data_IF_836444588840
#
_entry.id   IF_836444588840
#
_cell.length_a   1.000
_cell.length_b   1.000
_cell.length_c   1.000
_cell.angle_alpha   90.00
_cell.angle_beta   90.00
_cell.angle_gamma   90.00
#
_symmetry.space_group_name_H-M   'P 1'
#
loop_
_entity.id
_entity.type
_entity.pdbx_description
1 polymer ?
#
# COMPACT_ATOMS: atom_id res chain seq x y z
N UNK A 1 26.81 28.57 -33.54
CA UNK A 1 25.82 27.65 -34.34
C UNK A 1 25.72 26.13 -34.11
N UNK A 2 26.64 25.54 -33.98
CA UNK A 2 26.62 24.19 -33.42
C UNK A 2 26.28 23.80 -32.33
N UNK A 3 26.08 24.03 -31.03
CA UNK A 3 25.48 23.71 -29.92
C UNK A 3 23.84 23.77 -30.00
N UNK A 4 22.74 24.68 -30.57
CA UNK A 4 21.64 24.38 -30.90
C UNK A 4 20.70 23.21 -31.79
N UNK A 5 21.82 22.52 -32.78
CA UNK A 5 21.41 21.07 -33.05
C UNK A 5 21.70 20.23 -31.83
N UNK A 6 21.99 20.23 -31.47
CA UNK A 6 22.35 18.99 -29.91
C UNK A 6 21.02 18.73 -29.14
N UNK A 7 20.65 19.83 -28.84
CA UNK A 7 19.41 19.86 -28.51
C UNK A 7 18.22 19.67 -29.00
N UNK A 8 17.78 19.67 -30.22
CA UNK A 8 16.05 19.12 -31.28
C UNK A 8 16.84 17.54 -31.75
N UNK A 9 18.14 16.74 -31.02
CA UNK A 9 18.14 15.68 -30.98
C UNK A 9 17.89 14.77 -30.57
N UNK A 10 17.75 15.03 -29.07
CA UNK A 10 17.62 14.88 -28.07
C UNK A 10 15.26 14.92 -27.37
N UNK A 11 14.94 15.73 -28.28
CA UNK A 11 13.69 15.80 -28.35
C UNK A 11 13.26 15.01 -29.40
N UNK A 12 13.52 14.64 -30.25
CA UNK A 12 13.07 13.50 -31.25
C UNK A 12 12.95 12.12 -30.88
N UNK A 13 13.52 11.70 -29.96
CA UNK A 13 13.84 10.32 -29.22
C UNK A 13 12.45 10.02 -28.32
N UNK A 14 11.64 11.23 -28.06
CA UNK A 14 10.86 10.94 -26.49
C UNK A 14 9.82 10.81 -27.21
N UNK A 15 9.63 11.44 -28.58
CA UNK A 15 8.10 11.58 -29.25
C UNK A 15 7.68 10.46 -30.09
N UNK A 16 8.15 9.44 -30.22
CA UNK A 16 8.01 8.22 -31.06
C UNK A 16 6.90 7.10 -30.50
N UNK A 17 5.99 7.29 -29.57
CA UNK A 17 5.18 6.63 -29.63
C UNK A 17 3.55 7.06 -29.15
N UNK A 18 3.25 7.76 -29.60
CA UNK A 18 1.43 8.41 -29.77
C UNK A 18 1.40 7.82 -31.59
N UNK A 19 1.07 6.55 -31.51
CA UNK A 19 -0.03 6.04 -33.05
C UNK A 19 -0.85 5.66 -32.14
N UNK A 20 -2.30 6.78 -32.39
CA UNK A 20 -3.30 6.21 -32.20
C UNK A 20 -4.10 5.79 -33.36
N UNK A 21 -3.76 4.27 -33.24
CA UNK A 21 -4.83 3.51 -34.29
C UNK A 21 -5.98 3.20 -33.63
N UNK A 22 -6.99 3.18 -34.03
CA UNK A 22 -8.22 2.66 -33.22
C UNK A 22 -8.48 1.59 -33.97
N UNK A 23 -7.74 0.53 -32.84
CA UNK A 23 -7.79 -0.61 -33.19
C UNK A 23 -8.64 -1.28 -31.75
N UNK A 24 -9.74 -2.06 -31.80
CA UNK A 24 -11.06 -2.81 -31.10
C UNK A 24 -10.15 -3.64 -30.32
N UNK A 25 -10.30 -3.77 -29.02
CA UNK A 25 -9.29 -4.53 -28.46
C UNK A 25 -9.91 -5.54 -28.21
N UNK A 26 -9.35 -6.44 -28.10
CA UNK A 26 -9.05 -8.21 -27.74
C UNK A 26 -9.68 -8.76 -26.37
N UNK A 27 -10.36 -9.55 -26.72
CA UNK A 27 -11.13 -9.91 -25.05
C UNK A 27 -10.31 -10.38 -24.64
N UNK A 28 -11.16 -10.89 -23.02
CA UNK A 28 -9.87 -11.30 -22.01
C UNK A 28 -9.67 -12.96 -22.20
N UNK A 29 -10.53 -13.62 -23.52
CA UNK A 29 -10.11 -14.84 -23.62
C UNK A 29 -9.35 -15.01 -25.11
N UNK A 30 -9.24 -13.79 -26.38
CA UNK A 30 -8.04 -13.64 -26.90
C UNK A 30 -7.39 -12.31 -27.26
N UNK A 31 -6.84 -12.08 -26.87
CA UNK A 31 -6.32 -11.11 -26.08
C UNK A 31 -5.26 -10.87 -28.01
N UNK A 32 -5.47 -9.56 -28.01
CA UNK A 32 -4.39 -9.16 -29.01
C UNK A 32 -3.11 -9.43 -29.19
N UNK A 33 -2.31 -9.10 -28.04
CA UNK A 33 -1.23 -9.58 -27.83
C UNK A 33 -0.87 -10.55 -26.22
N UNK A 34 -0.40 -11.47 -26.70
CA UNK A 34 -0.71 -12.78 -25.13
C UNK A 34 0.19 -12.53 -24.33
N UNK A 35 0.21 -12.55 -23.09
CA UNK A 35 1.06 -12.61 -21.75
C UNK A 35 2.30 -12.94 -21.71
N UNK A 36 2.49 -14.29 -22.68
CA UNK A 36 3.60 -15.15 -22.54
C UNK A 36 4.41 -14.20 -23.99
N UNK A 37 3.75 -13.61 -25.08
CA UNK A 37 4.26 -12.52 -25.93
C UNK A 37 5.41 -11.15 -24.87
N UNK A 38 4.65 -10.89 -24.21
CA UNK A 38 4.95 -9.51 -23.18
C UNK A 38 6.00 -10.22 -22.65
N UNK A 39 6.01 -10.88 -21.84
CA UNK A 39 6.71 -11.47 -20.73
C UNK A 39 8.43 -12.21 -21.62
N UNK A 40 7.86 -12.66 -22.60
CA UNK A 40 9.05 -13.32 -23.19
C UNK A 40 9.90 -13.16 -24.10
N UNK A 41 9.21 -11.96 -25.35
CA UNK A 41 9.82 -11.20 -26.34
C UNK A 41 9.47 -9.59 -26.35
N UNK A 42 8.73 -8.86 -25.63
CA UNK A 42 8.36 -7.24 -25.79
C UNK A 42 9.26 -6.88 -24.83
N UNK A 43 8.98 -7.36 -23.12
CA UNK A 43 9.83 -6.91 -21.86
C UNK A 43 11.70 -7.30 -21.99
N UNK A 44 11.82 -8.27 -22.81
CA UNK A 44 13.17 -8.63 -22.97
C UNK A 44 13.58 -7.32 -24.29
N UNK A 45 12.74 -7.11 -25.37
CA UNK A 45 12.83 -6.70 -26.40
C UNK A 45 13.72 -5.34 -26.29
N UNK A 46 12.02 -4.73 -24.86
CA UNK A 46 12.32 -3.47 -24.95
C UNK A 46 13.60 -3.31 -23.49
N UNK A 47 14.00 -3.59 -22.98
CA UNK A 47 15.14 -4.04 -22.05
C UNK A 47 16.42 -3.49 -23.27
N UNK A 48 16.38 -4.48 -24.53
CA UNK A 48 17.89 -4.25 -24.95
C UNK A 48 17.58 -3.02 -25.65
N UNK A 49 16.15 -2.72 -26.18
CA UNK A 49 16.11 -1.18 -26.66
C UNK A 49 16.24 -0.19 -26.38
N UNK A 50 16.43 -0.17 -24.87
CA UNK A 50 16.95 0.62 -23.79
C UNK A 50 17.88 0.43 -23.59
N UNK A 51 18.67 -0.38 -23.47
CA UNK A 51 19.92 -0.35 -23.25
C UNK A 51 21.03 0.00 -25.00
N UNK A 52 20.86 -0.60 -26.15
CA UNK A 52 21.09 -0.08 -26.95
C UNK A 52 20.73 1.39 -27.74
N UNK A 53 19.96 2.21 -26.28
CA UNK A 53 19.72 3.81 -26.73
C UNK A 53 20.91 3.79 -25.75
N UNK A 54 21.63 3.93 -24.90
CA UNK A 54 22.13 4.36 -24.38
C UNK A 54 23.76 3.90 -24.23
N UNK A 55 23.96 2.75 -25.09
CA UNK A 55 25.03 2.64 -25.21
C UNK A 55 26.25 4.18 -26.18
N UNK A 56 25.57 4.88 -27.37
CA UNK A 56 26.27 6.05 -27.37
C UNK A 56 26.12 7.22 -26.64
N UNK A 57 25.46 7.12 -25.21
CA UNK A 57 25.61 8.31 -24.54
C UNK A 57 26.80 7.56 -23.49
N UNK A 58 27.79 7.35 -23.43
CA UNK A 58 28.55 6.47 -22.39
C UNK A 58 29.72 6.74 -22.75
N UNK A 59 30.14 6.66 -24.00
CA UNK A 59 31.96 7.44 -24.70
C UNK A 59 32.28 8.43 -23.73
N UNK A 60 31.74 9.44 -23.10
CA UNK A 60 32.35 10.84 -22.50
C UNK A 60 31.95 11.16 -21.51
N UNK A 61 32.95 10.34 -20.16
CA UNK A 61 33.25 10.32 -19.19
C UNK A 61 32.54 9.17 -18.12
N UNK A 62 33.66 8.56 -17.48
CA UNK A 62 33.67 7.42 -16.68
C UNK A 62 32.48 7.64 -15.17
N UNK A 63 31.90 6.98 -15.24
CA UNK A 63 30.59 6.77 -14.38
C UNK A 63 30.25 5.37 -14.29
N UNK A 64 30.73 4.89 -12.97
CA UNK A 64 29.99 3.27 -12.73
C UNK A 64 29.08 2.66 -13.60
N UNK A 65 28.84 1.51 -13.11
CA UNK A 65 27.70 0.98 -13.83
C UNK A 65 26.57 0.74 -11.93
N UNK A 66 25.90 1.91 -12.94
CA UNK A 66 24.62 2.09 -11.73
C UNK A 66 23.57 1.53 -12.73
N UNK A 67 23.55 0.05 -12.26
CA UNK A 67 21.93 -0.06 -12.52
C UNK A 67 20.93 1.09 -11.54
N UNK A 68 19.96 1.35 -13.09
CA UNK A 68 19.04 2.36 -12.77
C UNK A 68 17.88 1.43 -11.46
N UNK A 69 18.63 0.99 -10.49
CA UNK A 69 17.13 0.26 -10.08
C UNK A 69 16.80 1.79 -8.86
N UNK A 70 16.06 2.59 -9.59
CA UNK A 70 14.87 3.75 -8.63
C UNK A 70 14.42 3.03 -7.29
N UNK A 71 15.38 3.19 -6.05
CA UNK A 71 15.29 2.54 -5.35
C UNK A 71 14.00 2.79 -4.36
N UNK A 72 12.83 2.62 -4.52
CA UNK A 72 11.52 2.82 -4.04
C UNK A 72 11.22 2.28 -2.72
N UNK A 73 11.23 2.91 -1.68
CA UNK A 73 11.10 2.66 -0.62
C UNK A 73 9.66 3.37 -0.33
N UNK A 74 9.39 2.43 0.94
CA UNK A 74 8.39 3.21 2.19
C UNK A 74 8.67 3.51 3.04
N UNK A 75 8.06 4.84 3.55
CA UNK A 75 8.35 5.71 4.29
C UNK A 75 7.07 6.01 5.15
N UNK A 76 7.07 5.98 6.98
CA UNK A 76 6.40 6.19 7.81
C UNK A 76 6.11 7.68 7.77
N UNK A 77 5.12 8.00 8.26
CA UNK A 77 4.62 9.65 8.46
C UNK A 77 5.25 10.33 9.82
N UNK A 78 5.88 11.62 8.89
CA UNK A 78 6.89 12.15 9.49
C UNK A 78 8.54 12.01 9.73
N UNK A 79 8.65 11.03 8.56
CA UNK A 79 9.86 10.74 8.24
C UNK A 79 10.64 12.25 7.47
N UNK A 80 11.69 12.47 7.12
CA UNK A 80 11.83 13.43 6.36
C UNK A 80 13.28 13.00 5.73
N UNK A 81 12.93 13.08 4.19
CA UNK A 81 14.16 12.94 3.30
C UNK A 81 15.42 13.69 2.90
N UNK A 82 15.99 14.52 3.23
CA UNK A 82 16.85 15.39 2.89
C UNK A 82 17.56 14.92 1.57
N UNK A 83 16.82 15.84 0.75
CA UNK A 83 17.53 15.51 -1.05
C UNK A 83 18.25 17.14 -0.92
N UNK A 84 19.72 16.84 -1.66
CA UNK A 84 20.52 17.98 -2.34
C UNK A 84 20.13 17.94 -3.52
N UNK A 85 20.34 19.12 -4.24
CA UNK A 85 20.76 19.73 -5.40
C UNK A 85 21.19 18.09 -6.32
N UNK A 86 20.12 18.52 -7.53
CA UNK A 86 20.27 17.61 -8.56
C UNK A 86 19.18 15.83 -8.41
N UNK A 87 18.77 16.18 -7.46
CA UNK A 87 18.09 14.66 -6.65
C UNK A 87 17.19 14.55 -7.49
N UNK A 88 16.30 13.75 -7.68
CA UNK A 88 15.36 13.43 -8.91
C UNK A 88 14.23 12.42 -7.54
N UNK A 89 13.11 12.98 -7.72
CA UNK A 89 11.80 12.54 -6.51
C UNK A 89 11.19 12.31 -7.21
N UNK A 90 10.20 10.68 -7.10
CA UNK A 90 9.01 10.31 -7.35
C UNK A 90 7.97 10.20 -6.21
N UNK A 91 6.96 10.44 -6.12
CA UNK A 91 6.02 10.38 -4.99
C UNK A 91 4.72 8.97 -5.54
N UNK A 92 5.50 7.86 -5.25
CA UNK A 92 4.25 6.73 -5.80
C UNK A 92 3.13 6.56 -5.34
N UNK A 93 3.14 6.51 -3.93
CA UNK A 93 1.44 6.80 -3.51
C UNK A 93 1.92 7.48 -1.58
N UNK A 94 0.83 7.89 -1.60
CA UNK A 94 1.06 8.75 -0.43
C UNK A 94 0.86 10.31 -0.44
N UNK A 95 1.31 11.09 0.48
CA UNK A 95 1.30 12.43 1.10
C UNK A 95 2.22 12.78 1.16
N UNK A 96 3.50 13.24 0.50
CA UNK A 96 4.93 14.55 0.57
C UNK A 96 4.36 15.99 0.93
N UNK A 97 4.89 16.45 1.17
CA UNK A 97 5.26 17.80 1.29
C UNK A 97 6.87 18.05 1.11
N UNK A 98 6.64 19.10 0.09
CA UNK A 98 8.25 19.65 0.08
C UNK A 98 8.59 20.79 0.46
N UNK A 99 9.82 20.88 1.24
CA UNK A 99 10.14 22.21 1.93
C UNK A 99 11.52 22.87 1.94
N UNK A 100 12.33 23.77 1.56
CA UNK A 100 13.58 24.33 1.42
C UNK A 100 13.39 26.07 1.76
N UNK A 101 14.89 26.30 2.35
CA UNK A 101 14.87 27.60 2.19
C UNK A 101 14.66 28.58 1.24
N UNK A 102 14.53 29.79 1.69
CA UNK A 102 14.41 31.20 0.57
C UNK A 102 14.98 31.31 -0.37
N UNK A 103 14.69 30.99 -1.77
CA UNK A 103 15.88 30.54 -3.10
C UNK A 103 16.07 30.02 -3.28
N UNK A 104 15.33 28.33 -2.57
CA UNK A 104 15.66 26.90 -3.02
C UNK A 104 14.61 27.01 -3.95
N UNK A 105 14.85 26.06 -5.34
CA UNK A 105 14.11 25.47 -6.50
C UNK A 105 13.36 23.91 -6.19
N UNK A 106 12.22 23.64 -5.90
CA UNK A 106 11.83 22.37 -6.65
C UNK A 106 11.10 22.17 -8.37
N UNK A 107 11.69 21.50 -8.88
CA UNK A 107 10.59 21.74 -9.90
C UNK A 107 10.18 20.28 -10.73
N UNK A 108 8.79 20.70 -10.96
CA UNK A 108 7.91 19.44 -11.40
C UNK A 108 8.38 19.07 -13.12
N UNK A 109 9.53 18.80 -13.05
CA UNK A 109 9.83 18.04 -14.35
C UNK A 109 8.91 17.67 -15.50
N UNK A 110 7.92 17.17 -14.71
CA UNK A 110 6.75 16.23 -15.82
C UNK A 110 5.93 17.00 -16.66
N UNK A 111 5.40 19.24 -16.13
CA UNK A 111 5.30 19.81 -16.16
C UNK A 111 5.93 21.10 -16.67
N UNK A 112 6.89 21.04 -16.00
CA UNK A 112 7.64 22.22 -16.08
C UNK A 112 7.60 22.86 -15.36
N UNK A 113 6.54 23.12 -14.15
CA UNK A 113 6.43 23.98 -13.24
C UNK A 113 7.57 24.21 -11.66
N UNK A 114 7.03 25.16 -11.61
CA UNK A 114 8.45 25.42 -9.79
C UNK A 114 7.68 24.99 -8.66
N UNK A 115 7.82 24.58 -7.66
CA UNK A 115 6.79 23.91 -6.55
C UNK A 115 7.20 24.65 -5.49
N UNK A 116 6.52 25.61 -4.89
CA UNK A 116 6.62 26.46 -3.78
C UNK A 116 6.74 25.37 -2.63
N UNK A 117 7.53 26.33 -1.79
CA UNK A 117 8.16 25.41 -0.68
C UNK A 117 6.98 25.06 0.71
N UNK A 118 6.53 24.19 1.43
CA UNK A 118 5.75 23.44 1.83
C UNK A 118 4.16 22.95 1.23
N UNK A 119 4.23 22.58 -0.05
CA UNK A 119 3.10 22.33 -0.94
C UNK A 119 3.26 20.97 -0.89
N UNK A 120 2.10 20.37 -1.21
CA UNK A 120 2.45 18.85 -1.07
C UNK A 120 2.56 18.46 -2.92
N UNK A 121 3.53 17.27 -3.01
CA UNK A 121 4.03 16.98 -4.06
C UNK A 121 2.91 15.65 -4.73
N UNK A 122 2.63 15.95 -6.17
CA UNK A 122 1.50 15.36 -6.87
C UNK A 122 2.07 13.59 -7.23
N UNK A 123 1.36 12.48 -6.61
CA UNK A 123 1.93 11.33 -7.07
C UNK A 123 2.03 10.87 -8.74
N UNK A 124 3.01 10.28 -8.97
CA UNK A 124 3.28 9.68 -10.40
C UNK A 124 4.40 11.15 -11.11
N UNK A 125 3.97 12.15 -10.48
CA UNK A 125 5.24 13.05 -10.94
C UNK A 125 6.65 13.34 -10.83
N UNK A 126 7.85 13.72 -11.42
CA UNK A 126 9.13 13.40 -11.72
C UNK A 126 9.62 15.25 -11.03
N UNK A 127 9.85 15.08 -9.82
CA UNK A 127 10.86 16.04 -9.29
C UNK A 127 12.17 16.19 -9.50
N UNK A 128 12.51 17.36 -9.91
CA UNK A 128 14.06 17.31 -9.52
C UNK A 128 14.92 18.48 -8.38
N UNK A 129 15.18 18.74 -7.78
CA UNK A 129 15.88 19.60 -6.61
C UNK A 129 17.12 20.51 -7.65
N UNK A 130 16.43 21.97 -7.31
CA UNK A 130 17.14 23.08 -8.27
C UNK A 130 19.20 22.83 -6.96
N UNK A 131 19.49 24.09 -7.91
CA UNK A 131 20.88 23.94 -7.84
C UNK A 131 20.49 25.18 -5.96
N UNK A 132 21.82 24.84 -5.57
CA UNK A 132 21.90 25.44 -4.70
C UNK A 132 20.71 25.31 -3.21
N UNK A 133 20.00 24.03 -3.55
CA UNK A 133 18.61 23.48 -2.59
C UNK A 133 19.26 21.98 -1.88
N UNK A 134 19.15 22.37 -0.69
CA UNK A 134 18.77 21.53 0.16
C UNK A 134 16.84 20.89 0.56
N UNK A 135 16.16 20.13 -0.37
CA UNK A 135 14.76 19.94 0.07
C UNK A 135 14.54 19.03 1.28
N UNK A 136 13.96 19.29 2.04
CA UNK A 136 13.27 18.26 2.73
C UNK A 136 11.74 18.28 2.36
N UNK A 137 11.89 16.18 2.37
CA UNK A 137 10.82 15.87 1.80
C UNK A 137 10.13 15.06 2.66
N UNK A 138 8.53 15.49 3.78
CA UNK A 138 8.60 15.25 4.78
C UNK A 138 7.01 14.30 4.22
N UNK A 139 7.22 12.99 4.98
CA UNK A 139 5.94 12.01 4.84
C UNK A 139 4.66 12.75 5.79
N UNK A 140 3.49 13.34 5.34
CA UNK A 140 2.40 13.85 5.51
C UNK A 140 1.56 12.87 6.02
N UNK A 141 1.13 11.76 4.56
CA UNK A 141 0.05 10.60 4.98
C UNK A 141 0.64 9.31 6.17
N UNK A 142 -0.07 8.51 6.81
CA UNK A 142 0.70 7.57 7.69
C UNK A 142 1.61 6.72 6.93
N UNK A 143 1.69 6.35 5.88
CA UNK A 143 2.76 6.33 5.17
C UNK A 143 2.65 6.64 3.21
N UNK A 144 3.80 6.35 3.19
CA UNK A 144 3.98 6.79 1.18
C UNK A 144 5.15 5.92 0.99
N UNK A 145 4.93 5.82 -0.67
CA UNK A 145 5.79 5.16 -1.40
C UNK A 145 6.86 6.66 -2.19
N UNK A 146 7.82 6.24 -1.91
CA UNK A 146 8.74 7.42 -2.63
C UNK A 146 9.80 6.44 -3.44
N UNK A 147 10.28 7.00 -4.59
CA UNK A 147 11.45 6.87 -5.06
C UNK A 147 12.32 8.10 -5.04
N UNK A 148 13.95 7.93 -4.49
CA UNK A 148 14.70 9.11 -4.49
C UNK A 148 15.79 8.89 -5.59
N UNK A 149 16.72 9.01 -6.05
CA UNK A 149 17.89 9.23 -7.11
C UNK A 149 18.59 10.17 -7.28
N UNK A 150 19.70 10.04 -5.97
CA UNK A 150 21.03 11.35 -5.60
C UNK A 150 21.23 10.84 -4.21
N UNK A 151 21.80 12.55 -4.11
CA UNK A 151 22.42 12.52 -2.62
C UNK A 151 21.09 12.32 -1.64
N UNK A 152 20.98 11.80 -0.81
CA UNK A 152 19.84 12.04 0.01
C UNK A 152 20.04 11.41 1.19
N UNK A 153 19.75 11.95 2.51
CA UNK A 153 19.37 11.28 3.95
C UNK A 153 18.44 11.17 4.42
N UNK A 154 18.02 9.99 5.39
CA UNK A 154 16.70 9.94 5.80
C UNK A 154 16.51 10.24 7.76
N UNK A 155 16.07 11.07 7.81
CA UNK A 155 15.33 11.45 9.56
C UNK A 155 14.51 10.48 9.87
N UNK A 156 14.75 9.60 10.53
CA UNK A 156 13.26 8.47 10.45
C UNK A 156 12.56 9.09 11.92
N UNK A 157 11.52 9.01 11.60
CA UNK A 157 10.62 9.50 12.62
C UNK A 157 10.07 8.41 13.88
N UNK A 158 9.83 9.25 15.23
CA UNK A 158 8.94 7.82 16.01
C UNK A 158 7.25 7.33 15.87
N UNK A 159 6.95 8.31 14.82
CA UNK A 159 5.41 7.52 14.48
C UNK A 159 5.12 6.32 14.35
N UNK A 160 4.07 5.80 14.56
CA UNK A 160 3.50 4.20 14.14
C UNK A 160 4.24 3.51 12.67
N UNK A 161 4.94 2.76 12.37
CA UNK A 161 5.52 2.28 11.75
C UNK A 161 4.45 0.92 11.04
N UNK A 162 3.58 2.01 10.41
CA UNK A 162 2.62 0.59 9.50
C UNK A 162 2.97 0.38 8.31
N UNK A 163 4.03 0.30 7.85
CA UNK A 163 4.83 -0.54 7.09
C UNK A 163 5.29 -2.04 7.77
N UNK A 164 6.51 -1.59 8.59
CA UNK A 164 6.74 -2.74 9.91
C UNK A 164 5.28 -3.37 10.21
N UNK A 165 4.46 -3.04 10.38
CA UNK A 165 3.30 -3.87 10.90
C UNK A 165 2.66 -4.77 9.76
N UNK A 166 2.34 -4.20 8.58
CA UNK A 166 2.54 -4.98 7.36
C UNK A 166 3.10 -5.84 7.09
N UNK A 167 5.02 -5.46 6.83
CA UNK A 167 5.72 -7.05 7.01
C UNK A 167 5.32 -8.09 8.05
N UNK A 168 4.74 -7.53 9.20
CA UNK A 168 5.04 -8.64 10.31
C UNK A 168 3.96 -9.44 9.95
N UNK A 169 2.45 -8.84 9.79
CA UNK A 169 1.55 -9.88 8.88
C UNK A 169 1.65 -10.54 7.85
N UNK A 170 1.99 -9.98 6.78
CA UNK A 170 3.20 -10.90 5.89
C UNK A 170 4.13 -11.96 6.09
N UNK A 171 4.87 -11.88 6.98
CA UNK A 171 5.48 -12.85 7.56
C UNK A 171 4.77 -13.67 8.23
N UNK A 172 3.54 -13.75 8.81
CA UNK A 172 2.61 -14.82 9.27
C UNK A 172 1.65 -15.05 8.73
N UNK A 173 1.78 -14.79 7.06
CA UNK A 173 1.21 -14.93 6.17
C UNK A 173 -0.48 -14.75 6.20
N UNK A 174 -0.64 -13.71 7.34
CA UNK A 174 -1.83 -13.53 6.96
C UNK A 174 -2.14 -11.98 6.43
N UNK A 175 -1.28 -11.03 5.45
CA UNK A 175 -0.94 -10.35 5.00
C UNK A 175 -0.72 -10.67 3.68
N UNK A 176 -1.31 -10.36 1.95
CA UNK A 176 -1.05 -11.09 0.68
C UNK A 176 -0.78 -9.52 -0.07
N UNK A 177 -1.30 -8.60 0.75
CA UNK A 177 -0.71 -7.48 -0.46
C UNK A 177 -1.91 -7.49 -1.49
N UNK A 178 -2.19 -6.17 -1.92
CA UNK A 178 -2.61 -6.46 -3.66
C UNK A 178 -1.94 -6.96 -5.06
N UNK A 179 -0.79 -7.07 -4.86
CA UNK A 179 0.10 -7.40 -5.84
C UNK A 179 0.56 -6.07 -6.69
N UNK A 180 0.18 -4.95 -6.27
CA UNK A 180 1.20 -3.98 -7.03
C UNK A 180 2.82 -4.10 -6.99
N UNK A 181 2.71 -3.44 -8.72
CA UNK A 181 4.85 -3.31 -9.00
C UNK A 181 5.30 -2.64 -8.00
N UNK A 182 4.88 -1.43 -6.97
CA UNK A 182 5.64 -1.02 -6.02
C UNK A 182 5.37 -0.68 -4.42
N UNK A 183 6.03 -0.83 -3.83
CA UNK A 183 5.60 -0.89 -2.48
C UNK A 183 5.48 -1.62 -1.81
N UNK A 184 6.39 -2.72 -1.92
CA UNK A 184 5.90 -4.14 -2.03
C UNK A 184 4.61 -4.74 -1.85
N UNK A 185 3.85 -4.20 -2.76
CA UNK A 185 2.16 -4.84 -3.21
C UNK A 185 1.54 -4.08 -2.27
N UNK A 186 1.83 -4.03 -1.12
CA UNK A 186 0.87 -3.38 0.01
C UNK A 186 -0.39 -2.53 -0.16
N UNK A 187 -0.61 -1.48 -0.81
CA UNK A 187 -1.23 -0.22 -1.20
C UNK A 187 -1.59 -0.08 0.32
N UNK A 188 -0.96 0.42 0.98
CA UNK A 188 -1.49 0.66 2.50
C UNK A 188 -2.07 2.25 2.11
N UNK A 189 -1.60 3.09 1.63
CA UNK A 189 -2.26 4.16 1.23
C UNK A 189 -3.67 4.57 0.94
N UNK A 190 -4.35 3.45 0.42
CA UNK A 190 -5.16 2.80 -0.39
C UNK A 190 -6.76 3.18 0.88
N UNK A 191 -8.00 3.37 0.21
CA UNK A 191 -9.24 3.11 1.66
C UNK A 191 -9.21 1.84 0.95
N UNK A 192 -9.94 0.50 1.78
CA UNK A 192 -10.20 -0.57 1.52
C UNK A 192 -11.90 -0.61 1.15
N UNK A 193 -11.95 -1.62 0.69
CA UNK A 193 -13.72 -1.70 0.64
C UNK A 193 -13.78 -3.05 1.11
N UNK A 194 -15.24 -3.00 1.06
CA UNK A 194 -15.57 -4.18 2.53
C UNK A 194 -15.16 -5.38 2.47
N UNK A 195 -15.85 -5.54 1.02
CA UNK A 195 -14.81 -7.45 0.73
C UNK A 195 -13.01 -7.33 1.11
N UNK A 196 -12.55 -6.27 0.79
CA UNK A 196 -11.09 -6.65 1.48
C UNK A 196 -10.91 -6.47 2.48
N UNK A 197 -11.58 -6.24 3.07
CA UNK A 197 -11.50 -5.89 4.60
C UNK A 197 -12.04 -7.42 5.67
N UNK A 198 -13.27 -7.57 4.44
CA UNK A 198 -13.37 -8.87 5.09
C UNK A 198 -12.36 -10.38 4.96
N UNK A 199 -11.72 -10.12 3.32
CA UNK A 199 -10.75 -11.02 3.19
C UNK A 199 -9.44 -11.06 4.58
N UNK A 200 -8.94 -10.09 4.72
CA UNK A 200 -8.56 -9.50 5.64
C UNK A 200 -8.62 -10.24 7.19
N UNK A 201 -9.92 -10.01 7.50
CA UNK A 201 -10.47 -10.27 8.48
C UNK A 201 -10.47 -12.12 8.58
N UNK A 202 -10.56 -12.59 7.08
CA UNK A 202 -10.62 -14.07 7.57
C UNK A 202 -9.37 -14.78 7.74
N UNK A 203 -8.76 -13.89 6.91
CA UNK A 203 -6.85 -14.39 7.17
C UNK A 203 -6.74 -14.15 8.68
N UNK A 204 -7.01 -12.61 8.96
CA UNK A 204 -6.53 -12.64 10.64
C UNK A 204 -6.96 -13.89 11.54
N UNK A 205 -7.98 -14.62 11.25
CA UNK A 205 -8.60 -15.44 11.62
C UNK A 205 -8.00 -17.09 11.44
N UNK A 206 -6.89 -17.21 10.52
CA UNK A 206 -6.15 -17.99 10.01
C UNK A 206 -7.14 -18.80 9.33
N UNK A 207 -8.27 -18.29 8.34
CA UNK A 207 -9.25 -19.18 7.89
C UNK A 207 -9.54 -19.15 6.66
N UNK A 208 -8.75 -18.11 5.98
CA UNK A 208 -8.19 -18.06 3.97
C UNK A 208 -8.04 -19.57 3.74
N UNK A 209 -7.74 -20.83 4.00
CA UNK A 209 -7.98 -22.21 3.35
C UNK A 209 -9.38 -22.61 3.54
N UNK A 210 -10.08 -22.79 4.57
CA UNK A 210 -11.67 -23.03 4.91
C UNK A 210 -12.42 -22.37 4.10
N UNK A 211 -11.87 -20.68 3.93
CA UNK A 211 -13.04 -19.86 3.24
C UNK A 211 -12.72 -20.37 1.55
N UNK A 212 -11.47 -20.67 0.58
CA UNK A 212 -11.18 -20.54 -0.28
C UNK A 212 -11.85 -22.49 -0.74
N UNK A 213 -12.21 -23.54 0.46
CA UNK A 213 -12.52 -24.51 0.26
C UNK A 213 -14.07 -24.48 0.38
N UNK A 214 -14.26 -23.37 0.90
CA UNK A 214 -16.13 -23.34 0.90
C UNK A 214 -16.72 -23.25 -0.56
N UNK A 215 -17.60 -24.66 -0.11
CA UNK A 215 -18.58 -24.91 -1.49
C UNK A 215 -20.08 -24.69 -1.37
N UNK A 216 -20.48 -23.94 -0.38
CA UNK A 216 -22.04 -22.96 -0.13
C UNK A 216 -21.77 -21.95 -1.29
N UNK A 217 -23.52 -22.00 -1.64
CA UNK A 217 -23.72 -21.32 -2.38
C UNK A 217 -23.84 -19.38 -2.30
N UNK A 218 -22.44 -18.75 -2.70
CA UNK A 218 -22.56 -17.30 -2.50
C UNK A 218 -24.10 -16.65 -2.79
N UNK A 219 -24.36 -15.62 -1.62
CA UNK A 219 -26.33 -15.35 -1.87
C UNK A 219 -25.89 -13.88 -2.43
N UNK A 220 -25.02 -13.51 -2.81
CA UNK A 220 -24.67 -12.33 -3.19
C UNK A 220 -24.67 -11.97 -4.56
N UNK A 221 -25.19 -10.66 -5.31
CA UNK A 221 -25.20 -10.71 -6.62
C UNK A 221 -24.17 -9.93 -7.05
N UNK A 222 -23.73 -8.72 -6.19
CA UNK A 222 -22.58 -7.92 -6.28
C UNK A 222 -20.73 -7.90 -6.17
N UNK A 223 -21.13 -9.35 -5.88
CA UNK A 223 -19.38 -10.15 -5.10
C UNK A 223 -18.94 -10.59 -6.94
N UNK A 224 -17.49 -10.29 -6.94
CA UNK A 224 -17.31 -10.59 -8.47
C UNK A 224 -16.44 -11.96 -8.24
N UNK A 225 -16.10 -12.52 -9.26
CA UNK A 225 -15.36 -14.11 -8.78
C UNK A 225 -14.56 -14.64 -8.32
N UNK A 226 -13.69 -13.53 -8.34
CA UNK A 226 -12.13 -13.73 -7.59
C UNK A 226 -12.53 -13.85 -5.83
N UNK A 227 -13.59 -13.12 -5.63
CA UNK A 227 -14.08 -12.82 -4.66
C UNK A 227 -15.38 -13.82 -3.81
N UNK A 228 -15.84 -14.78 -4.60
CA UNK A 228 -16.84 -15.65 -4.59
C UNK A 228 -17.05 -16.62 -3.02
N UNK A 229 -15.74 -17.28 -2.98
CA UNK A 229 -15.37 -18.26 -1.82
C UNK A 229 -15.50 -16.95 -1.13
N UNK A 230 -14.56 -16.11 -0.52
CA UNK A 230 -14.74 -15.73 0.62
C UNK A 230 -15.72 -15.00 0.95
N UNK A 231 -17.09 -14.69 -0.36
CA UNK A 231 -18.54 -13.69 0.54
C UNK A 231 -19.28 -15.00 0.63
N UNK A 232 -18.97 -16.45 0.08
CA UNK A 232 -19.68 -17.69 0.77
C UNK A 232 -19.50 -18.07 2.09
N UNK A 233 -18.31 -18.09 2.45
CA UNK A 233 -17.61 -18.36 3.49
C UNK A 233 -18.12 -17.45 4.78
N UNK A 234 -17.67 -16.30 4.52
CA UNK A 234 -18.26 -14.93 5.28
C UNK A 234 -19.80 -15.30 5.65
N UNK A 235 -20.44 -15.65 4.69
CA UNK A 235 -22.01 -15.66 4.83
C UNK A 235 -22.07 -16.85 5.76
N UNK A 236 -21.56 -18.35 5.03
CA UNK A 236 -21.97 -19.34 6.03
C UNK A 236 -21.47 -18.98 7.53
N UNK A 237 -20.21 -18.42 7.88
CA UNK A 237 -20.09 -18.19 9.51
C UNK A 237 -20.70 -17.37 10.17
N UNK A 238 -21.50 -16.48 9.19
CA UNK A 238 -21.92 -15.71 9.46
C UNK A 238 -21.49 -14.36 9.99
N UNK A 239 -20.11 -14.07 9.57
CA UNK A 239 -19.55 -12.90 9.65
C UNK A 239 -20.02 -11.37 8.57
N UNK A 240 -20.91 -12.10 8.17
CA UNK A 240 -21.58 -10.80 7.07
C UNK A 240 -23.27 -11.47 6.91
N UNK A 241 -23.63 -10.33 7.30
CA UNK A 241 -25.48 -10.90 6.11
C UNK A 241 -25.35 -9.48 5.11
N UNK A 242 -24.85 -9.14 4.41
CA UNK A 242 -24.02 -8.78 3.69
C UNK A 242 -25.13 -6.93 3.98
N UNK A 243 -25.59 -6.10 2.76
CA UNK A 243 -25.83 -4.78 3.33
C UNK A 243 -27.51 -4.91 2.99
N UNK A 244 -28.28 -6.03 2.90
CA UNK A 244 -29.78 -5.91 2.25
C UNK A 244 -29.67 -6.41 0.77
N UNK A 245 -30.84 -6.38 -0.04
CA UNK A 245 -31.19 -6.72 -1.84
C UNK A 245 -29.89 -7.53 -1.95
N UNK A 246 -29.78 -8.83 -1.49
CA UNK A 246 -29.00 -9.60 -1.68
C UNK A 246 -27.76 -9.16 -2.33
N UNK A 247 -27.21 -8.52 -1.43
CA UNK A 247 -25.66 -7.75 -1.92
C UNK A 247 -24.96 -7.47 -0.74
N UNK A 248 -23.21 -7.81 -0.96
CA UNK A 248 -22.69 -8.22 0.19
C UNK A 248 -21.99 -6.35 0.40
N UNK A 249 -22.44 -5.86 -0.62
CA UNK A 249 -21.84 -4.54 -0.42
C UNK A 249 -20.16 -4.28 -1.08
N UNK A 250 -19.67 -4.82 -1.68
CA UNK A 250 -18.39 -5.53 -2.73
C UNK A 250 -17.22 -4.09 -2.47
N UNK A 251 -17.90 -3.37 -3.20
CA UNK A 251 -17.23 -2.33 -3.43
C UNK A 251 -17.41 -0.61 -2.31
N UNK A 252 -18.11 -1.09 -1.74
CA UNK A 252 -18.34 -0.15 -0.28
C UNK A 252 -17.09 0.20 0.28
N UNK A 253 -17.03 1.17 0.74
CA UNK A 253 -16.05 1.60 1.44
C UNK A 253 -15.89 1.48 2.87
N UNK A 254 -15.16 0.49 3.87
CA UNK A 254 -15.50 0.32 5.29
C UNK A 254 -15.53 1.10 5.95
N UNK A 255 -16.70 1.40 6.74
CA UNK A 255 -16.19 2.30 8.19
C UNK A 255 -14.96 1.59 9.36
N UNK A 256 -14.82 2.63 10.02
CA UNK A 256 -14.23 2.30 11.43
C UNK A 256 -14.82 1.55 11.92
N UNK A 257 -15.73 1.79 12.24
CA UNK A 257 -16.82 1.01 12.82
C UNK A 257 -16.83 -0.65 12.61
N UNK A 258 -17.02 -0.25 11.49
CA UNK A 258 -17.86 -2.05 10.95
C UNK A 258 -15.96 -3.12 10.55
N UNK A 259 -15.19 -2.25 10.81
CA UNK A 259 -13.37 -3.01 10.81
C UNK A 259 -13.43 -3.30 12.25
N UNK A 260 -13.74 -2.57 13.55
CA UNK A 260 -13.59 -2.95 14.67
C UNK A 260 -14.31 -3.84 14.86
N UNK A 261 -15.83 -3.46 14.52
CA UNK A 261 -16.65 -5.07 14.92
C UNK A 261 -16.53 -6.12 14.58
N UNK A 262 -15.60 -6.17 12.92
CA UNK A 262 -15.36 -7.76 13.15
C UNK A 262 -13.74 -8.07 13.88
N UNK A 263 -13.40 -7.09 14.43
CA UNK A 263 -12.03 -7.44 15.21
C UNK A 263 -12.97 -7.69 16.91
N UNK A 264 -13.63 -6.68 17.24
CA UNK A 264 -14.62 -7.62 18.52
C UNK A 264 -15.05 -9.13 18.47
N UNK A 265 -15.66 -9.54 17.23
CA UNK A 265 -16.20 -10.70 17.07
C UNK A 265 -14.88 -11.72 16.94
N UNK A 266 -13.81 -11.69 16.23
CA UNK A 266 -12.35 -12.24 16.46
C UNK A 266 -12.16 -12.65 17.51
N UNK A 267 -12.32 -11.49 18.55
CA UNK A 267 -11.54 -11.74 19.81
C UNK A 267 -13.00 -11.79 20.67
N UNK A 268 -14.03 -12.21 20.27
CA UNK A 268 -15.07 -12.54 21.51
C UNK A 268 -16.18 -11.78 22.35
N UNK A 269 -15.71 -10.48 22.24
CA UNK A 269 -16.17 -9.46 22.64
C UNK A 269 -17.16 -9.07 21.72
N UNK A 270 -17.69 -9.33 20.57
CA UNK A 270 -19.01 -9.02 19.91
C UNK A 270 -19.56 -10.19 19.38
N UNK A 271 -21.05 -10.27 19.12
CA UNK A 271 -21.48 -11.60 18.11
C UNK A 271 -21.94 -11.05 17.29
N UNK A 272 -22.61 -11.93 16.17
CA UNK A 272 -23.71 -11.74 15.10
C UNK A 272 -25.36 -10.99 15.62
N UNK A 273 -24.98 -10.71 16.30
CA UNK A 273 -26.29 -10.72 17.10
C UNK A 273 -26.68 -8.56 17.48
N UNK A 274 -25.05 -8.36 17.60
CA UNK A 274 -25.49 -6.82 17.45
C UNK A 274 -24.87 -5.76 15.98
N UNK A 275 -25.91 -5.42 16.09
CA UNK A 275 -26.46 -4.89 14.41
C UNK A 275 -26.26 -3.59 14.62
N UNK A 276 -26.67 -2.79 16.02
CA UNK A 276 -25.80 -1.15 16.30
C UNK A 276 -24.61 -1.07 16.07
N UNK A 277 -24.07 -0.42 15.09
CA UNK A 277 -22.50 -0.16 14.95
C UNK A 277 -21.84 1.48 16.01
N UNK A 278 -22.77 1.81 16.25
CA UNK A 278 -22.54 3.44 16.83
C UNK A 278 -21.88 3.48 17.87
N UNK A 279 -21.65 2.86 18.59
CA UNK A 279 -20.86 2.31 19.79
C UNK A 279 -19.43 1.56 20.13
N UNK A 280 -19.41 0.88 18.81
CA UNK A 280 -18.36 0.12 18.69
C UNK A 280 -17.56 0.22 19.11
N UNK A 281 -16.59 1.78 18.99
CA UNK A 281 -15.22 2.17 18.61
C UNK A 281 -15.37 2.73 20.38
N UNK A 282 -16.24 2.65 20.96
CA UNK A 282 -16.36 3.11 22.42
C UNK A 282 -16.19 1.33 23.43
N UNK A 283 -17.12 0.51 22.36
CA UNK A 283 -17.20 -0.67 23.15
C UNK A 283 -16.00 -1.33 23.06
N UNK A 284 -15.36 -1.52 21.91
CA UNK A 284 -13.59 -1.46 21.86
C UNK A 284 -12.84 -1.12 22.82
N UNK A 285 -12.60 0.06 22.75
CA UNK A 285 -12.20 1.12 24.00
C UNK A 285 -12.21 0.43 25.31
N UNK A 286 -13.35 0.33 25.38
CA UNK A 286 -14.24 -0.44 27.08
C UNK A 286 -13.63 -1.64 27.30
N UNK A 287 -13.60 -2.24 26.36
CA UNK A 287 -12.34 -3.67 26.16
C UNK A 287 -11.02 -3.79 26.17
N UNK A 288 -10.43 -3.05 26.00
CA UNK A 288 -9.22 -2.60 26.19
C UNK A 288 -8.58 -3.08 24.26
N UNK A 289 -9.43 -3.34 23.27
CA UNK A 289 -9.01 -3.62 22.17
C UNK A 289 -8.62 -2.53 21.35
N UNK A 290 -8.87 -1.07 21.95
CA UNK A 290 -8.94 -0.16 21.26
C UNK A 290 -7.99 0.78 22.78
N UNK A 291 -6.56 1.42 22.62
CA UNK A 291 -6.09 2.88 22.82
C UNK A 291 -7.02 3.51 22.79
N UNK A 292 -7.16 4.59 23.97
CA UNK A 292 -7.60 6.45 23.69
C UNK A 292 -6.90 6.95 22.53
N UNK A 293 -5.40 6.70 22.35
CA UNK A 293 -5.09 7.09 20.46
C UNK A 293 -5.76 6.94 20.22
N UNK A 294 -5.83 5.66 19.72
CA UNK A 294 -6.79 5.13 18.16
C UNK A 294 -7.93 5.20 18.34
N UNK A 295 -8.67 4.88 19.44
CA UNK A 295 -10.05 5.80 19.41
C UNK A 295 -10.41 7.33 18.60
N UNK A 296 -9.33 8.03 19.19
CA UNK A 296 -9.79 9.47 18.62
C UNK A 296 -8.74 9.41 17.32
N UNK A 297 -8.31 8.61 16.64
CA UNK A 297 -7.22 8.56 15.42
C UNK A 297 -8.62 7.88 14.60
N UNK A 298 -9.04 7.16 14.64
CA UNK A 298 -10.27 6.66 13.85
C UNK A 298 -11.38 7.37 13.64
N UNK A 299 -11.19 8.28 14.38
CA UNK A 299 -12.83 9.61 14.82
C UNK A 299 -12.47 10.56 13.89
N UNK A 300 -11.23 10.50 13.42
CA UNK A 300 -10.22 12.31 13.34
C UNK A 300 -9.68 11.62 11.80
N UNK A 301 -9.88 10.74 11.40
CA UNK A 301 -8.96 10.31 10.07
C UNK A 301 -9.95 9.53 8.86
N UNK A 302 -9.49 9.23 7.50
CA UNK A 302 -10.00 8.58 7.17
C UNK A 302 -9.16 7.29 7.29
N UNK A 303 -10.59 6.24 7.04
CA UNK A 303 -9.80 4.67 7.31
C UNK A 303 -9.04 4.25 5.95
N UNK A 304 -7.61 3.74 6.09
CA UNK A 304 -6.60 3.26 4.83
C UNK A 304 -6.53 2.26 5.16
N UNK A 305 -5.93 1.15 4.30
CA UNK A 305 -5.23 -0.24 4.38
C UNK A 305 -4.48 -0.42 5.82
N UNK A 306 -3.58 0.67 5.60
CA UNK A 306 -2.21 1.15 6.76
C UNK A 306 -3.15 0.95 8.24
N UNK A 307 -4.55 1.65 8.17
CA UNK A 307 -5.25 1.19 9.52
C UNK A 307 -5.56 0.09 9.59
N UNK A 308 -6.22 -0.60 8.91
CA UNK A 308 -6.75 -2.05 8.91
C UNK A 308 -5.44 -3.41 9.40
N UNK A 309 -4.42 -3.09 8.72
CA UNK A 309 -3.20 -3.78 9.10
C UNK A 309 -2.78 -3.37 10.52
N UNK A 310 -2.69 -2.18 11.23
CA UNK A 310 -2.66 -1.92 12.34
C UNK A 310 -3.55 -2.23 13.52
N UNK A 311 -4.67 -2.41 13.01
CA UNK A 311 -5.74 -2.91 14.18
C UNK A 311 -5.90 -4.29 14.71
N UNK A 312 -5.13 -4.87 13.19
CA UNK A 312 -5.20 -6.14 12.91
C UNK A 312 -3.63 -6.74 13.68
N UNK A 313 -2.95 -6.34 13.67
CA UNK A 313 -1.61 -6.12 14.08
C UNK A 313 -1.47 -6.38 15.64
N UNK A 314 -2.31 -5.33 16.20
CA UNK A 314 -2.50 -5.16 17.47
C UNK A 314 -3.81 -6.37 18.67
N UNK A 315 -4.48 -6.67 17.44
CA UNK A 315 -5.72 -7.90 17.62
C UNK A 315 -4.86 -9.16 18.08
N UNK A 316 -3.74 -9.65 17.15
CA UNK A 316 -3.34 -10.75 17.28
C UNK A 316 -2.32 -10.46 19.20
N UNK A 317 -2.06 -9.29 19.86
CA UNK A 317 -1.20 -9.58 21.21
C UNK A 317 -2.80 -9.41 22.10
N UNK A 318 -3.73 -9.28 21.59
CA UNK A 318 -5.03 -8.75 22.56
C UNK A 318 -5.62 -9.80 23.10
N UNK A 319 -6.10 -9.94 25.03
CA UNK A 319 -6.79 -10.74 25.23
C UNK A 319 -7.64 -11.37 24.51
N UNK A 320 -8.49 -12.32 24.55
CA UNK A 320 -9.55 -12.88 23.76
C UNK A 320 -10.87 -12.63 25.19
N UNK A 321 -12.09 -12.36 24.78
CA UNK A 321 -13.20 -12.69 25.89
C UNK A 321 -13.46 -13.97 26.62
N UNK A 322 -12.98 -15.03 25.95
CA UNK A 322 -13.58 -16.16 26.54
C UNK A 322 -12.17 -16.44 27.19
N UNK A 323 -11.20 -16.58 27.70
CA UNK A 323 -9.40 -17.04 27.80
C UNK A 323 -8.64 -16.16 28.67
N UNK A 324 -7.99 -16.57 29.05
CA UNK A 324 -6.60 -15.34 29.37
C UNK A 324 -5.51 -15.41 28.53
N UNK A 325 -5.88 -16.18 27.18
CA UNK A 325 -5.23 -15.89 26.02
C UNK A 325 -5.23 -14.65 25.11
N UNK A 326 -4.29 -15.05 24.09
CA UNK A 326 -4.45 -13.54 22.57
C UNK A 326 -5.10 -14.41 21.38
N UNK A 327 -5.28 -13.97 20.79
CA UNK A 327 -5.54 -14.31 19.23
C UNK A 327 -4.37 -14.93 18.57
N UNK A 328 -2.76 -14.92 18.81
CA UNK A 328 -1.88 -15.33 18.71
C UNK A 328 -2.09 -16.21 18.87
N UNK A 329 -2.05 -16.88 20.60
CA UNK A 329 -1.98 -18.26 20.92
C UNK A 329 -2.98 -18.88 20.44
N UNK A 330 -4.31 -18.55 20.35
CA UNK A 330 -5.41 -19.15 19.32
C UNK A 330 -4.73 -19.55 18.46
N UNK A 331 -3.92 -19.30 17.54
CA UNK A 331 -3.40 -19.19 15.98
C UNK A 331 -2.47 -20.20 15.95
N UNK A 332 -1.09 -19.94 16.94
CA UNK A 332 -0.56 -20.86 17.09
C UNK A 332 -0.58 -22.19 17.54
N UNK A 333 -1.64 -22.26 18.63
CA UNK A 333 -2.71 -23.83 19.03
C UNK A 333 -2.99 -24.04 17.56
N UNK A 334 -3.56 -23.82 16.66
CA UNK A 334 -4.35 -24.00 15.62
C UNK A 334 -3.72 -24.48 14.13
N UNK A 335 -2.20 -24.33 14.78
CA UNK A 335 -0.91 -24.07 13.90
C UNK A 335 -0.84 -23.28 12.61
N UNK A 336 -1.50 -21.79 12.69
CA UNK A 336 -1.82 -21.16 11.46
C UNK A 336 -0.37 -20.67 11.46
N UNK A 337 0.43 -20.28 12.19
CA UNK A 337 1.94 -20.08 12.35
C UNK A 337 2.92 -20.58 14.28
N UNK A 338 3.76 -20.41 13.34
CA UNK A 338 4.36 -20.86 15.18
C UNK A 338 5.40 -19.62 15.56
N UNK A 339 5.09 -19.97 17.14
CA UNK A 339 5.51 -18.97 18.39
C UNK A 339 6.90 -18.29 17.73
N UNK A 340 7.64 -18.95 17.83
CA UNK A 340 8.76 -18.26 17.06
C UNK A 340 8.76 -17.33 15.53
N UNK A 341 7.56 -18.14 14.92
CA UNK A 341 7.57 -16.76 14.10
C UNK A 341 6.80 -15.52 14.56
N UNK A 342 5.91 -15.59 15.27
CA UNK A 342 5.61 -14.58 15.81
C UNK A 342 6.37 -13.51 16.82
N UNK A 343 7.02 -14.33 17.26
CA UNK A 343 8.05 -13.43 17.94
C UNK A 343 8.94 -12.53 17.11
N UNK A 344 9.51 -13.13 15.50
CA UNK A 344 10.25 -12.44 14.97
C UNK A 344 9.35 -11.06 14.36
N UNK A 345 7.92 -11.72 13.97
CA UNK A 345 7.34 -10.75 13.66
C UNK A 345 7.35 -9.61 14.49
N UNK A 346 7.05 -9.69 15.35
CA UNK A 346 7.24 -8.54 16.75
C UNK A 346 8.09 -7.66 16.61
N UNK A 347 9.20 -8.37 16.37
CA UNK A 347 10.84 -7.82 16.43
C UNK A 347 10.67 -6.81 15.04
N UNK A 348 9.86 -7.15 14.12
CA UNK A 348 10.40 -5.98 13.37
C UNK A 348 9.32 -4.51 13.10
N UNK A 349 8.12 -4.50 13.86
CA UNK A 349 7.42 -3.15 14.83
C UNK A 349 8.43 -2.51 15.99
N UNK A 350 9.27 -1.83 15.86
CA UNK A 350 9.91 -1.03 16.86
C UNK A 350 9.42 0.38 17.64
N UNK A 351 8.29 1.16 16.99
CA UNK A 351 8.23 1.78 17.24
C UNK A 351 6.51 1.61 18.45
N UNK A 352 6.17 2.79 18.89
CA UNK A 352 4.90 3.01 20.24
C UNK A 352 3.71 2.77 19.25
N UNK A 353 3.00 1.96 20.04
CA UNK A 353 1.36 1.55 20.27
C UNK A 353 0.76 3.36 20.49
N UNK A 354 -0.41 3.93 19.50
CA UNK A 354 -0.92 5.30 19.48
C UNK A 354 -1.76 5.20 20.99
#
# INVERSE_FOLDING_TARGET
MKKRLIALGLAAALCASVVTAWATGGSAGDPLISLSYLKNIYKPQMTQALQNALYPATTAGRRSEAQITMDQQRYKQNDVIQASTGCEVIVLAGNVSASFSSGGVLVNATDGTEIAAGKSLTPNARYVVGEDTLCALTIVSPTAVVSVNGAATLSVSTTPDYNAMAKALQSLSLLKGTGSGYGEGFDLELRPSRIEAMILFIRLLGEEDAALACTAKNPFSDVPAWADRYAAYAYQQGYSNGVGDGKFGTALMISPQEYVEFILRALGYSSTSHTDLSTTLNDARTAGVLTSGEYNSLRSTTLLRAHLVYISYYALSTPMASENSTLADQLIRDSVFTASAFDNAQKLVTTPRL
#
